data_IF_429341480471
#
_entry.id   IF_429341480471
#
_cell.length_a   1.000
_cell.length_b   1.000
_cell.length_c   1.000
_cell.angle_alpha   90.00
_cell.angle_beta   90.00
_cell.angle_gamma   90.00
#
_symmetry.space_group_name_H-M   'P 1'
#
loop_
_entity.id
_entity.type
_entity.pdbx_description
1 polymer ?
#
# COMPACT_ATOMS: atom_id res chain seq x y z
N UNK A 1 -22.10 28.15 21.36
CA UNK A 1 -21.09 26.78 21.17
C UNK A 1 -22.32 25.61 20.11
N UNK A 2 -21.63 25.24 18.97
CA UNK A 2 -22.55 24.55 18.34
C UNK A 2 -21.70 23.69 18.24
N UNK A 3 -21.67 21.99 18.89
CA UNK A 3 -21.49 20.94 18.44
C UNK A 3 -22.04 20.39 17.56
N UNK A 4 -20.83 19.97 16.56
CA UNK A 4 -21.35 19.74 14.88
C UNK A 4 -21.16 18.01 15.30
N UNK A 5 -21.88 16.96 15.11
CA UNK A 5 -21.53 15.64 14.83
C UNK A 5 -20.52 15.34 14.06
N UNK A 6 -19.05 14.64 13.73
CA UNK A 6 -18.47 14.36 13.32
C UNK A 6 -19.18 13.39 11.91
N UNK A 7 -18.98 14.01 10.64
CA UNK A 7 -19.08 12.74 9.64
C UNK A 7 -17.83 12.53 9.00
N UNK A 8 -17.90 10.82 9.09
CA UNK A 8 -16.96 10.33 8.45
C UNK A 8 -17.04 9.36 7.36
N UNK A 9 -16.45 9.74 6.33
CA UNK A 9 -16.85 8.85 4.98
C UNK A 9 -15.50 7.13 4.91
N UNK A 10 -15.88 6.58 4.56
CA UNK A 10 -15.08 5.36 3.80
C UNK A 10 -14.40 5.66 2.49
N UNK A 11 -13.15 5.65 2.28
CA UNK A 11 -12.56 5.79 1.03
C UNK A 11 -11.91 4.29 0.92
N UNK A 12 -12.09 3.90 -0.10
CA UNK A 12 -11.82 2.39 -0.39
C UNK A 12 -10.63 2.34 -1.66
N UNK A 13 -9.54 1.96 -1.13
CA UNK A 13 -8.34 2.05 -2.75
C UNK A 13 -9.29 1.87 -3.91
N UNK A 14 -9.71 1.37 -4.29
CA UNK A 14 -10.36 0.95 -5.42
C UNK A 14 -9.47 -0.17 -6.56
N UNK A 15 -8.95 -0.09 -7.71
CA UNK A 15 -7.89 -0.47 -8.60
C UNK A 15 -6.41 0.42 -8.42
N UNK A 16 -6.82 1.60 -8.31
CA UNK A 16 -5.86 2.64 -8.72
C UNK A 16 -5.31 3.02 -7.23
N UNK A 17 -4.21 2.61 -6.82
CA UNK A 17 -3.59 2.37 -5.53
C UNK A 17 -2.89 4.22 -5.54
N UNK A 18 -2.43 4.51 -6.77
CA UNK A 18 -1.65 5.87 -6.63
C UNK A 18 -2.40 6.58 -6.50
N UNK A 19 -3.97 6.99 -7.04
CA UNK A 19 -4.60 7.82 -6.80
C UNK A 19 -5.26 8.22 -5.65
N UNK A 20 -5.09 6.53 -4.71
CA UNK A 20 -6.17 6.62 -3.64
C UNK A 20 -5.04 6.82 -2.76
N UNK A 21 -3.73 6.86 -2.28
CA UNK A 21 -2.60 7.46 -2.05
C UNK A 21 -2.72 9.11 -2.21
N UNK A 22 -2.40 9.34 -3.08
CA UNK A 22 -2.73 10.73 -3.66
C UNK A 22 -3.92 12.02 -2.91
N UNK A 23 -4.64 10.93 -2.81
CA UNK A 23 -6.08 11.38 -1.81
C UNK A 23 -5.85 11.34 -0.73
N UNK A 24 -5.01 10.43 0.01
CA UNK A 24 -5.15 10.20 1.25
C UNK A 24 -4.13 11.66 1.64
N UNK A 25 -2.82 11.76 0.78
CA UNK A 25 -1.67 12.65 1.09
C UNK A 25 -1.88 14.06 0.72
N UNK A 26 -3.48 14.41 0.00
CA UNK A 26 -4.41 15.65 0.01
C UNK A 26 -4.92 16.06 1.02
N UNK A 27 -5.60 15.14 2.12
CA UNK A 27 -6.03 15.60 3.32
C UNK A 27 -5.19 16.01 4.40
N UNK A 28 -3.73 15.17 4.38
CA UNK A 28 -2.68 15.72 4.84
C UNK A 28 -2.37 17.33 4.78
N UNK A 29 -2.24 17.35 3.81
CA UNK A 29 -1.80 19.01 3.13
C UNK A 29 -2.85 19.68 3.00
N UNK A 30 -4.02 19.60 3.61
CA UNK A 30 -5.28 20.31 3.82
C UNK A 30 -5.50 21.10 2.20
N UNK A 31 -5.32 20.27 1.18
CA UNK A 31 -6.10 20.23 -0.04
C UNK A 31 -7.19 19.64 -0.45
N UNK A 32 -8.40 19.91 -1.20
CA UNK A 32 -9.26 19.53 -1.98
C UNK A 32 -9.31 18.35 -3.31
N UNK A 33 -8.33 18.86 -3.91
CA UNK A 33 -7.85 19.04 -5.46
C UNK A 33 -6.40 19.03 -6.13
N UNK A 34 -6.05 18.55 -6.59
CA UNK A 34 -4.69 18.16 -7.02
C UNK A 34 -4.54 17.52 -8.75
N UNK A 35 -3.24 17.33 -9.05
CA UNK A 35 -2.46 16.26 -10.02
C UNK A 35 -1.72 15.04 -9.11
N UNK A 36 -2.24 14.40 -9.07
CA UNK A 36 -1.94 12.78 -8.87
C UNK A 36 -0.70 12.67 -8.67
N UNK A 37 -0.42 12.02 -9.94
CA UNK A 37 0.89 12.36 -10.74
C UNK A 37 1.90 12.99 -10.09
N UNK A 38 2.37 14.61 -10.00
CA UNK A 38 3.01 15.34 -9.84
C UNK A 38 3.36 14.95 -8.17
N UNK A 39 2.12 14.50 -7.39
CA UNK A 39 2.00 14.65 -5.79
C UNK A 39 2.39 12.90 -5.73
N UNK A 40 2.47 11.95 -6.03
CA UNK A 40 3.69 10.48 -6.11
C UNK A 40 4.65 10.99 -6.59
N UNK A 41 5.02 11.95 -7.57
CA UNK A 41 6.39 11.90 -7.95
C UNK A 41 6.80 12.57 -7.07
N UNK A 42 6.14 13.52 -6.47
CA UNK A 42 7.06 14.39 -4.74
C UNK A 42 7.33 13.40 -3.70
N UNK A 43 6.26 12.58 -3.44
CA UNK A 43 6.55 11.68 -2.31
C UNK A 43 7.26 10.82 -2.79
N UNK A 44 7.51 9.95 -3.67
CA UNK A 44 8.94 9.52 -4.12
C UNK A 44 10.04 10.11 -3.70
N UNK A 45 10.20 11.51 -4.01
CA UNK A 45 11.32 11.73 -4.45
C UNK A 45 11.94 12.63 -3.36
N UNK A 46 10.72 12.75 -2.29
CA UNK A 46 11.42 13.28 -1.10
C UNK A 46 11.20 11.77 0.19
N UNK A 47 11.13 10.79 -0.41
CA UNK A 47 11.12 9.35 0.57
C UNK A 47 9.62 9.25 1.61
N UNK A 48 8.89 10.33 1.47
CA UNK A 48 7.74 10.34 2.42
C UNK A 48 6.62 8.85 2.50
N UNK A 49 7.48 8.21 2.47
CA UNK A 49 7.45 6.29 2.27
C UNK A 49 5.49 6.42 3.39
N UNK A 50 5.70 6.89 4.29
CA UNK A 50 4.44 7.02 5.14
C UNK A 50 3.10 6.98 4.41
N UNK A 51 3.03 7.94 3.84
CA UNK A 51 2.20 8.17 2.78
C UNK A 51 1.76 6.67 1.84
N UNK A 52 2.64 5.87 1.60
CA UNK A 52 2.13 4.73 0.67
C UNK A 52 1.69 4.05 1.59
N UNK A 53 1.76 3.78 3.04
CA UNK A 53 0.99 3.22 4.13
C UNK A 53 -0.48 2.83 4.06
N UNK A 54 -1.18 4.01 3.00
CA UNK A 54 -2.72 3.77 2.62
C UNK A 54 -2.49 3.33 1.41
N UNK A 55 -1.96 2.78 0.69
CA UNK A 55 -1.76 1.98 -0.79
C UNK A 55 -1.66 0.13 -0.07
N UNK A 56 -2.46 -0.62 -0.17
CA UNK A 56 -2.15 -2.35 0.03
C UNK A 56 -2.43 -2.92 -1.22
N UNK A 57 -1.43 -3.77 -1.50
CA UNK A 57 -1.07 -4.78 -2.71
C UNK A 57 -1.40 -6.34 -2.05
N UNK A 58 -2.36 -6.68 -2.81
CA UNK A 58 -2.50 -8.43 -2.47
C UNK A 58 -1.94 -8.79 -3.61
N UNK A 59 -1.44 -10.55 -3.19
CA UNK A 59 -0.14 -11.53 -4.05
C UNK A 59 -0.97 -12.78 -3.84
N UNK A 60 -0.95 -13.39 -5.00
CA UNK A 60 -1.15 -14.52 -4.99
C UNK A 60 -0.55 -15.44 -5.70
N UNK A 61 0.29 -16.53 -5.22
CA UNK A 61 0.99 -17.09 -5.82
C UNK A 61 1.47 -18.23 -5.05
N UNK A 62 1.87 -19.60 -6.23
CA UNK A 62 2.19 -20.76 -5.50
C UNK A 62 3.82 -21.13 -5.01
N UNK A 63 3.19 -22.13 -3.91
CA UNK A 63 4.77 -21.83 -3.18
C UNK A 63 6.09 -22.93 -3.82
N UNK A 64 5.87 -23.25 -5.39
CA UNK A 64 7.36 -23.69 -6.42
C UNK A 64 7.96 -22.21 -6.45
N UNK A 65 7.52 -21.26 -6.01
CA UNK A 65 8.37 -20.17 -6.62
C UNK A 65 9.08 -19.70 -5.49
N UNK A 66 10.60 -20.11 -5.59
CA UNK A 66 11.29 -19.56 -4.47
C UNK A 66 11.87 -18.45 -4.39
N UNK A 67 11.14 -17.44 -4.62
CA UNK A 67 11.35 -15.97 -4.32
C UNK A 67 10.64 -15.54 -3.68
N UNK A 68 9.35 -16.25 -3.35
CA UNK A 68 8.25 -16.12 -2.60
C UNK A 68 8.62 -16.73 -1.06
N UNK A 69 9.31 -18.06 -1.07
CA UNK A 69 10.18 -18.08 0.23
C UNK A 69 10.72 -17.73 1.10
N UNK A 70 11.39 -17.30 0.15
CA UNK A 70 12.59 -16.07 0.66
C UNK A 70 12.08 -14.80 1.32
N UNK A 71 11.14 -14.12 0.64
CA UNK A 71 9.58 -12.97 1.00
C UNK A 71 9.14 -13.43 2.41
N UNK A 72 9.04 -14.44 2.77
CA UNK A 72 7.83 -14.66 3.47
C UNK A 72 8.77 -15.30 4.52
N UNK A 73 9.83 -16.03 4.65
CA UNK A 73 10.74 -15.82 5.90
C UNK A 73 11.35 -15.13 6.26
N UNK A 74 12.09 -14.34 5.15
CA UNK A 74 12.35 -12.57 6.02
C UNK A 74 11.60 -11.32 6.51
N UNK A 75 9.92 -11.48 6.68
CA UNK A 75 9.56 -10.42 6.52
C UNK A 75 7.97 -11.22 7.18
N UNK A 76 7.81 -12.01 7.21
CA UNK A 76 6.46 -12.45 7.85
C UNK A 76 6.07 -11.38 9.03
N UNK A 77 6.88 -11.58 9.93
CA UNK A 77 6.97 -10.44 11.55
C UNK A 77 6.97 -9.09 11.06
N UNK A 78 7.06 -8.38 9.81
CA UNK A 78 7.68 -6.94 9.46
C UNK A 78 6.03 -5.90 9.42
N UNK A 79 6.15 -5.08 9.87
CA UNK A 79 4.77 -3.96 9.66
C UNK A 79 4.29 -4.12 8.30
N UNK A 80 3.16 -4.44 7.87
CA UNK A 80 2.57 -4.17 6.44
C UNK A 80 2.83 -5.03 5.79
N UNK A 81 3.28 -6.40 6.37
CA UNK A 81 3.10 -7.55 5.62
C UNK A 81 2.88 -8.30 6.47
N UNK A 82 1.69 -9.28 5.56
CA UNK A 82 0.63 -10.25 6.16
C UNK A 82 0.68 -11.64 4.64
N UNK A 83 0.44 -12.93 5.56
CA UNK A 83 0.12 -13.64 4.35
C UNK A 83 -0.57 -15.04 5.24
N UNK A 84 -0.78 -15.65 4.44
CA UNK A 84 -1.49 -16.96 4.63
C UNK A 84 -1.35 -18.30 3.85
N UNK A 85 -0.99 -19.33 4.41
CA UNK A 85 -0.41 -19.97 3.26
C UNK A 85 -1.54 -21.24 3.38
N UNK A 86 -2.74 -21.72 2.10
CA UNK A 86 -3.36 -22.99 2.23
C UNK A 86 -3.27 -23.93 0.95
N UNK A 87 -2.82 -24.64 1.06
CA UNK A 87 -2.93 -26.12 -0.11
C UNK A 87 -1.73 -25.18 -1.75
N UNK A 88 -0.84 -24.49 -0.80
CA UNK A 88 0.71 -25.28 -1.85
C UNK A 88 0.27 -23.71 -2.43
N UNK A 89 -0.59 -22.48 -1.52
CA UNK A 89 -0.70 -21.04 -2.28
C UNK A 89 -0.61 -20.29 -1.11
N UNK A 90 0.72 -19.27 -1.65
CA UNK A 90 0.41 -18.02 -0.41
C UNK A 90 -0.82 -17.00 -1.07
N UNK A 91 -1.33 -16.20 -0.05
CA UNK A 91 -2.60 -15.24 0.01
C UNK A 91 -1.49 -14.18 1.01
N UNK A 92 -0.40 -13.25 -0.09
CA UNK A 92 0.21 -11.86 0.84
C UNK A 92 -0.64 -10.77 0.83
N UNK A 93 -0.85 -10.22 1.63
CA UNK A 93 -1.28 -8.81 1.89
C UNK A 93 -0.34 -7.66 2.14
N UNK A 94 0.41 -6.51 1.46
CA UNK A 94 1.43 -6.10 1.70
C UNK A 94 0.75 -4.70 1.70
N UNK A 95 1.45 -3.32 2.56
CA UNK A 95 1.04 -1.81 2.43
C UNK A 95 2.31 -1.17 1.42
N UNK A 96 1.92 -0.37 0.73
CA UNK A 96 3.17 0.31 0.01
C UNK A 96 4.53 0.94 0.31
N UNK A 97 4.16 1.44 2.03
CA UNK A 97 5.67 1.54 2.39
C UNK A 97 6.22 0.54 2.37
N UNK A 98 5.74 -0.94 2.74
CA UNK A 98 6.62 -1.59 2.91
C UNK A 98 7.37 -1.91 1.83
N UNK A 99 6.67 -2.10 0.44
CA UNK A 99 6.97 -2.44 -1.07
C UNK A 99 8.41 -1.61 -1.43
N UNK A 100 8.12 -0.16 -0.81
CA UNK A 100 9.04 0.62 -1.47
C UNK A 100 10.36 0.41 -0.56
N UNK A 101 10.35 0.29 0.60
CA UNK A 101 11.26 0.19 2.08
C UNK A 101 12.04 -1.10 1.09
N UNK A 102 11.30 -1.91 1.14
CA UNK A 102 11.90 -3.36 0.72
C UNK A 102 12.68 -3.46 -1.19
N UNK A 103 12.59 -2.21 -1.12
CA UNK A 103 12.41 -2.12 -3.14
C UNK A 103 12.11 -3.41 -3.80
N UNK A 104 10.70 -4.09 -2.84
CA UNK A 104 10.56 -5.30 -3.83
C UNK A 104 10.16 -4.53 -5.14
N UNK A 105 10.12 -5.36 -6.82
CA UNK A 105 9.58 -5.19 -7.83
C UNK A 105 8.10 -4.80 -7.63
N UNK A 106 7.63 -3.90 -8.05
CA UNK A 106 5.67 -3.55 -8.32
C UNK A 106 5.32 -4.79 -9.22
N UNK A 107 6.19 -5.61 -9.90
CA UNK A 107 5.71 -6.96 -11.18
C UNK A 107 4.52 -7.58 -10.66
N UNK A 108 4.97 -8.14 -9.40
CA UNK A 108 4.59 -9.14 -8.47
C UNK A 108 3.06 -8.70 -7.78
N UNK A 109 3.06 -7.33 -8.06
CA UNK A 109 1.96 -6.52 -7.08
C UNK A 109 0.51 -6.30 -7.75
N UNK A 110 0.86 -6.39 -8.53
CA UNK A 110 -0.48 -5.87 -9.81
C UNK A 110 -0.37 -6.82 -10.89
N UNK A 111 -1.38 -8.36 -10.06
CA UNK A 111 -1.72 -9.01 -11.18
C UNK A 111 -3.24 -8.80 -10.33
#
# INVERSE_FOLDING_TARGET
MKIIEPKVELWKQGDDAKAHVARCARVCYGRETGNDEATIKRLINDEHWSMFRHGTYYIIANDSDKTLETIVINYANTIGFSYHYEKHVYYITVNGNWVLDHKTQFGYLSK
#
